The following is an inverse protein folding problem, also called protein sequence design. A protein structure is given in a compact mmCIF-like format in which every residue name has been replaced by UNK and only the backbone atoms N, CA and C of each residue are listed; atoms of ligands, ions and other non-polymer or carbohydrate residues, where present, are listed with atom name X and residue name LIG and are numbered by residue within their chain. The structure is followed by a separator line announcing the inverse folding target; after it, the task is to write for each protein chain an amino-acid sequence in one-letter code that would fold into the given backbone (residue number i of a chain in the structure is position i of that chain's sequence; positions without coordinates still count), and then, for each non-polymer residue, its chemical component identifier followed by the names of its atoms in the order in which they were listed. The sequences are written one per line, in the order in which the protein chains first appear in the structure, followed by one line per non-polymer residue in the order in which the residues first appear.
data_IF_043144034509
#
_entry.id   IF_043144034509
#
_cell.length_a   1.000
_cell.length_b   1.000
_cell.length_c   1.000
_cell.angle_alpha   90.00
_cell.angle_beta   90.00
_cell.angle_gamma   90.00
#
_symmetry.space_group_name_H-M   'P 1'
#
loop_
_entity.id
_entity.type
_entity.pdbx_description
1 polymer ?
#
# COMPACT_ATOMS: atom_id res chain seq x y z
N UNK A 1 -10.08 7.92 0.88
CA UNK A 1 -8.58 8.33 1.19
C UNK A 1 -7.92 9.18 1.80
N UNK A 2 -8.07 10.46 1.05
CA UNK A 2 -7.20 11.06 1.45
C UNK A 2 -7.27 11.85 2.52
N UNK A 3 -9.01 11.93 3.16
CA UNK A 3 -9.13 12.22 4.76
C UNK A 3 -8.34 11.59 5.81
N UNK A 4 -8.61 10.21 5.78
CA UNK A 4 -7.87 9.22 6.61
C UNK A 4 -6.34 9.42 6.36
N UNK A 5 -5.61 9.34 5.34
CA UNK A 5 -4.34 9.61 5.14
C UNK A 5 -4.27 11.01 5.82
N UNK A 6 -4.85 12.30 5.74
CA UNK A 6 -4.45 13.22 6.38
C UNK A 6 -4.40 13.28 8.04
N UNK A 7 -5.31 12.51 8.81
CA UNK A 7 -5.89 12.10 9.84
C UNK A 7 -4.24 11.42 10.53
N UNK A 8 -4.07 10.08 10.16
CA UNK A 8 -2.70 9.64 10.35
C UNK A 8 -1.78 9.96 10.44
N UNK A 9 -1.28 10.97 9.41
CA UNK A 9 -0.11 11.89 9.31
C UNK A 9 -0.06 12.70 10.52
N UNK A 10 -1.20 13.28 10.92
CA UNK A 10 -1.30 14.28 12.06
C UNK A 10 -1.01 13.64 13.46
N UNK A 11 -1.59 12.00 13.23
CA UNK A 11 -1.06 11.33 14.30
C UNK A 11 0.32 11.14 14.19
N UNK A 12 1.01 11.30 13.51
CA UNK A 12 2.57 10.90 13.16
C UNK A 12 2.77 9.79 12.95
N UNK A 13 1.45 8.91 11.90
CA UNK A 13 1.52 7.68 11.64
C UNK A 13 2.13 7.39 10.38
N UNK A 14 3.04 6.27 10.07
CA UNK A 14 3.22 6.63 8.66
C UNK A 14 2.44 5.74 7.66
N UNK A 15 2.22 6.87 6.36
CA UNK A 15 1.47 6.88 4.99
C UNK A 15 2.11 5.80 4.09
N UNK A 16 1.79 4.64 3.28
CA UNK A 16 2.33 3.50 2.52
C UNK A 16 1.40 4.01 1.62
N UNK A 17 1.62 3.96 0.28
CA UNK A 17 0.99 3.91 -0.59
C UNK A 17 1.70 2.51 -1.37
N UNK A 18 0.90 1.54 -2.08
CA UNK A 18 0.78 0.68 -2.68
C UNK A 18 0.47 0.93 -4.21
N UNK A 19 1.29 0.49 -5.18
CA UNK A 19 1.15 1.23 -6.57
C UNK A 19 1.81 -0.16 -7.57
N UNK A 20 0.77 -0.91 -8.24
CA UNK A 20 0.78 -1.82 -9.14
C UNK A 20 1.52 -1.67 -10.13
N UNK A 21 2.90 -2.55 -10.43
CA UNK A 21 3.59 -2.70 -11.84
C UNK A 21 3.23 -3.64 -12.40
N UNK A 22 2.39 -3.31 -13.37
CA UNK A 22 2.06 -4.02 -14.35
C UNK A 22 3.08 -4.44 -15.05
N UNK A 23 3.31 -6.06 -16.32
CA UNK A 23 4.40 -6.12 -16.98
C UNK A 23 3.35 -5.82 -18.54
N UNK A 24 4.90 -5.90 -19.59
CA UNK A 24 4.65 -5.92 -20.79
C UNK A 24 2.91 -6.21 -21.97
N UNK A 25 3.02 -7.44 -20.95
CA UNK A 25 1.41 -7.83 -21.31
C UNK A 25 0.13 -7.14 -21.04
N UNK A 26 0.10 -6.40 -19.72
CA UNK A 26 -1.09 -5.95 -18.83
C UNK A 26 -0.91 -4.01 -18.41
N UNK A 27 -1.89 -4.01 -18.56
CA UNK A 27 -2.48 -2.39 -17.81
C UNK A 27 -0.96 -2.45 -16.72
N UNK A 28 -1.14 -1.10 -16.28
CA UNK A 28 -0.19 -0.16 -15.26
C UNK A 28 1.31 -0.44 -15.69
N UNK A 29 1.61 -0.04 -16.73
CA UNK A 29 3.29 -0.02 -17.12
C UNK A 29 3.93 0.89 -16.57
N UNK A 30 4.77 0.85 -15.77
CA UNK A 30 5.28 1.81 -14.88
C UNK A 30 6.24 2.93 -15.67
N UNK A 31 6.15 4.12 -15.10
CA UNK A 31 6.74 5.42 -15.75
C UNK A 31 5.08 5.44 -16.97
N UNK A 32 4.34 5.34 -17.15
CA UNK A 32 3.69 5.94 -18.15
C UNK A 32 1.98 6.27 -16.70
N UNK A 33 1.24 7.22 -17.88
CA UNK A 33 0.50 8.21 -17.29
C UNK A 33 -0.33 7.37 -16.95
N UNK A 34 -1.22 6.10 -17.07
CA UNK A 34 -2.16 5.34 -16.49
C UNK A 34 -1.82 5.10 -15.27
N UNK A 35 -0.29 4.32 -14.67
CA UNK A 35 0.21 4.00 -13.64
C UNK A 35 0.76 4.81 -12.92
N UNK A 36 0.69 6.06 -12.97
CA UNK A 36 0.94 7.32 -12.08
C UNK A 36 -0.20 7.40 -10.93
N UNK A 37 -0.02 7.60 -9.62
CA UNK A 37 -1.15 7.89 -8.50
C UNK A 37 -1.82 8.63 -8.96
N UNK A 38 -3.39 8.60 -9.06
CA UNK A 38 -3.97 9.73 -9.37
C UNK A 38 -3.83 10.50 -8.98
N UNK A 39 -3.76 11.91 -9.24
CA UNK A 39 -3.67 13.11 -8.99
C UNK A 39 -4.79 13.45 -7.65
N UNK A 40 -5.75 13.05 -7.79
CA UNK A 40 -6.95 13.39 -6.45
C UNK A 40 -6.12 12.99 -5.15
N UNK A 41 -5.28 12.23 -5.20
CA UNK A 41 -4.30 11.38 -4.05
C UNK A 41 -3.74 12.40 -3.75
N UNK A 42 -3.61 12.84 -2.57
CA UNK A 42 -2.31 13.63 -1.61
C UNK A 42 -1.45 12.93 -1.12
N UNK A 43 -0.46 12.62 -2.08
CA UNK A 43 0.55 12.56 -1.39
C UNK A 43 1.51 13.18 -1.06
N UNK A 44 2.32 13.33 0.36
CA UNK A 44 2.96 13.81 0.91
C UNK A 44 4.47 13.92 0.63
N UNK A 45 6.04 14.06 1.18
CA UNK A 45 6.79 14.37 0.57
C UNK A 45 7.86 12.89 1.36
N UNK A 46 6.84 12.62 2.99
CA UNK A 46 7.15 11.88 4.04
C UNK A 46 6.73 10.52 4.20
N UNK A 47 5.46 10.55 2.87
CA UNK A 47 5.27 9.29 2.71
C UNK A 47 5.80 8.36 1.64
N UNK A 48 5.10 7.01 2.47
CA UNK A 48 6.24 5.68 1.74
C UNK A 48 5.01 5.32 0.52
N UNK A 49 6.04 4.93 -0.56
CA UNK A 49 5.91 4.16 -2.34
C UNK A 49 6.55 3.22 -2.06
N UNK A 50 6.12 2.15 -2.20
CA UNK A 50 6.03 1.00 -2.42
C UNK A 50 5.42 0.34 -3.85
N UNK A 51 6.31 -0.32 -4.62
CA UNK A 51 5.66 -0.97 -5.50
C UNK A 51 5.27 -2.60 -5.25
N UNK A 52 4.65 -3.36 -6.05
CA UNK A 52 4.19 -4.69 -6.07
C UNK A 52 4.29 -5.31 -7.39
N UNK A 53 4.29 -6.56 -7.45
CA UNK A 53 3.65 -7.00 -8.81
C UNK A 53 3.12 -8.50 -8.70
N UNK A 54 2.51 -8.94 -7.84
CA UNK A 54 1.34 -9.50 -7.28
C UNK A 54 0.39 -8.62 -6.35
N UNK A 55 -0.73 -9.63 -6.69
CA UNK A 55 -2.30 -9.87 -5.33
C UNK A 55 -1.19 -8.56 -3.91
N UNK A 56 -1.00 -10.07 -3.37
CA UNK A 56 -0.27 -9.73 -2.03
C UNK A 56 1.23 -8.78 -2.02
N UNK A 57 0.67 -7.94 -1.22
CA UNK A 57 1.99 -6.51 -1.06
C UNK A 57 3.03 -7.35 -0.36
N UNK A 58 3.00 -8.02 0.51
CA UNK A 58 4.06 -8.81 1.24
C UNK A 58 4.96 -9.39 0.30
N UNK A 59 3.82 -9.95 -0.74
CA UNK A 59 4.88 -10.77 -2.19
C UNK A 59 6.05 -10.03 -2.35
N UNK A 60 7.43 -10.44 -2.68
CA UNK A 60 8.29 -9.68 -3.21
C UNK A 60 8.35 -8.43 -3.00
N UNK A 61 7.96 -7.67 -1.90
CA UNK A 61 8.31 -5.97 -2.08
C UNK A 61 8.80 -5.96 -0.60
N UNK A 62 9.38 -4.59 -0.24
CA UNK A 62 10.02 -3.88 0.83
C UNK A 62 8.97 -3.53 1.85
N UNK A 63 6.95 -4.40 1.80
CA UNK A 63 6.56 -4.11 3.00
C UNK A 63 7.35 -4.33 3.92
N UNK A 64 6.91 -5.60 4.17
CA UNK A 64 7.49 -6.29 5.58
C UNK A 64 8.79 -5.70 6.01
N UNK A 65 9.85 -5.14 5.50
CA UNK A 65 10.84 -4.92 6.20
C UNK A 65 10.88 -3.29 6.37
N UNK A 66 9.94 -2.59 5.90
CA UNK A 66 9.22 -1.34 6.30
C UNK A 66 8.71 -1.49 7.71
N UNK A 67 8.06 -2.21 7.41
CA UNK A 67 7.04 -2.10 8.54
C UNK A 67 7.84 -2.67 9.70
N UNK A 68 8.78 -3.45 9.56
CA UNK A 68 9.63 -3.46 11.03
C UNK A 68 10.34 -2.25 11.13
N UNK A 69 11.30 -1.97 10.27
CA UNK A 69 12.30 -0.68 10.64
C UNK A 69 11.15 0.42 11.17
N UNK A 70 10.01 0.44 11.21
CA UNK A 70 9.12 1.45 11.78
C UNK A 70 8.26 1.06 12.50
N UNK A 71 8.59 -0.14 13.19
CA UNK A 71 8.12 -0.98 14.28
C UNK A 71 6.58 -0.70 14.63
N UNK A 72 6.02 -1.09 13.07
CA UNK A 72 4.61 -1.15 12.89
C UNK A 72 4.48 -2.56 13.24
N UNK A 73 2.70 -2.65 14.05
CA UNK A 73 2.18 -3.73 14.37
C UNK A 73 0.39 -3.98 13.95
N UNK A 74 0.12 -2.77 13.76
CA UNK A 74 -0.97 -2.19 13.66
C UNK A 74 -1.14 -1.84 12.07
N UNK A 75 -2.03 -2.16 11.26
CA UNK A 75 -2.28 -1.96 9.99
C UNK A 75 -3.76 -1.52 9.67
N UNK A 76 -4.03 -0.18 9.26
CA UNK A 76 -5.17 -0.01 8.04
C UNK A 76 -4.86 0.13 6.90
N UNK A 77 -5.75 -0.58 6.33
CA UNK A 77 -5.68 -1.31 4.54
C UNK A 77 -6.93 -0.75 4.30
N UNK A 78 -6.72 0.09 2.84
CA UNK A 78 -7.69 0.65 2.21
C UNK A 78 -7.04 0.87 1.02
N UNK A 79 -8.36 0.63 -0.03
CA UNK A 79 -7.73 0.99 -1.98
C UNK A 79 -8.48 -0.01 -2.80
N UNK A 80 -8.01 -0.28 -3.49
CA UNK A 80 -8.58 -1.09 -4.59
C UNK A 80 -8.12 -1.76 -5.55
N UNK A 81 -8.22 -3.03 -5.96
CA UNK A 81 -9.70 -3.36 -5.97
C UNK A 81 -9.82 -4.59 -4.77
N UNK A 82 -11.03 -4.47 -4.15
CA UNK A 82 -11.13 -5.01 -2.71
C UNK A 82 -11.03 -6.57 -2.34
N UNK A 83 -11.78 -6.90 -3.41
CA UNK A 83 -12.07 -8.63 -3.40
C UNK A 83 -10.76 -9.23 -4.26
N UNK A 84 -9.42 -8.32 -4.32
CA UNK A 84 -8.06 -9.03 -5.30
C UNK A 84 -7.32 -8.70 -4.28
N UNK A 85 -6.64 -7.30 -3.99
CA UNK A 85 -4.92 -6.99 -3.88
C UNK A 85 -5.87 -6.60 -2.14
N UNK A 86 -6.72 -6.32 -1.89
CA UNK A 86 -6.74 -5.79 -0.69
C UNK A 86 -6.76 -7.21 0.21
N UNK A 87 -7.65 -8.13 0.13
CA UNK A 87 -8.24 -9.23 0.69
C UNK A 87 -6.68 -9.89 0.73
N UNK A 88 -6.10 -10.29 -0.20
CA UNK A 88 -4.66 -11.15 -0.38
C UNK A 88 -3.73 -10.49 0.85
N UNK A 89 -3.90 -9.31 0.79
CA UNK A 89 -2.86 -8.47 1.84
C UNK A 89 -3.45 -8.83 2.94
N UNK A 90 -4.63 -8.47 3.30
CA UNK A 90 -5.19 -8.45 4.65
C UNK A 90 -5.07 -10.18 4.75
N UNK A 91 -5.06 -11.11 4.29
CA UNK A 91 -4.63 -12.56 4.63
C UNK A 91 -3.24 -12.62 4.88
N UNK A 92 -2.49 -12.09 4.45
CA UNK A 92 -0.94 -12.08 4.49
C UNK A 92 -0.42 -11.01 5.88
N UNK A 93 -1.08 -10.56 6.11
CA UNK A 93 -0.98 -9.34 7.25
C UNK A 93 -1.37 -10.23 8.30
N UNK A 94 -2.04 -11.05 8.80
CA UNK A 94 -3.04 -11.17 10.02
C UNK A 94 -2.09 -13.28 9.78
N UNK A 95 -1.47 -13.65 9.05
CA UNK A 95 -0.84 -14.78 8.66
C UNK A 95 0.79 -14.26 9.65
N UNK A 96 1.25 -13.28 9.51
CA UNK A 96 2.06 -12.43 9.69
C UNK A 96 2.17 -11.70 11.04
N UNK A 97 1.02 -11.90 12.40
CA UNK A 97 0.75 -11.55 13.22
C UNK A 97 0.45 -10.22 13.10
N UNK A 98 0.05 -9.45 12.42
CA UNK A 98 0.16 -7.85 12.20
C UNK A 98 -1.52 -7.94 13.04
N UNK A 99 -2.03 -6.62 13.26
CA UNK A 99 -3.47 -6.65 13.73
C UNK A 99 -4.19 -5.52 12.53
N UNK A 100 -5.20 -5.68 12.58
CA UNK A 100 -5.83 -5.07 11.53
C UNK A 100 -6.78 -4.35 11.82
N UNK A 101 -7.05 -3.42 11.52
CA UNK A 101 -8.72 -1.81 11.74
C UNK A 101 -9.38 -2.09 10.54
N UNK A 102 -10.46 -2.12 11.14
CA UNK A 102 -11.57 -1.80 9.68
C UNK A 102 -12.00 -0.51 10.09
#
# INVERSE_FOLDING_TARGET
MNTLAQIFRKLGSPIIFIQYNGTKTNEFVPNTIEWEILDELKVDALDILINKYANDTFYKSTLESKLKDLRVDHLFITGCATDFCVASTIQSALIKDYTLFS
#
